data_IF_941317590862
#
_entry.id   IF_941317590862
#
_cell.length_a   1.000
_cell.length_b   1.000
_cell.length_c   1.000
_cell.angle_alpha   90.00
_cell.angle_beta   90.00
_cell.angle_gamma   90.00
#
_symmetry.space_group_name_H-M   'P 1'
#
loop_
_entity.id
_entity.type
_entity.pdbx_description
1 polymer ?
#
# COMPACT_ATOMS: atom_id res chain seq x y z
N UNK A 1 -13.33 46.49 14.53
CA UNK A 1 -12.42 45.64 14.94
C UNK A 1 -13.60 44.30 14.99
N UNK A 2 -12.83 43.45 13.78
CA UNK A 2 -13.89 42.36 13.48
C UNK A 2 -13.40 41.02 14.35
N UNK A 3 -14.52 40.57 14.76
CA UNK A 3 -14.26 39.29 16.10
C UNK A 3 -13.63 38.24 14.93
N UNK A 4 -12.21 37.48 15.62
CA UNK A 4 -11.29 36.65 15.35
C UNK A 4 -12.43 35.66 15.64
N UNK A 5 -12.46 34.72 14.27
CA UNK A 5 -13.12 33.73 14.13
C UNK A 5 -12.76 32.33 14.46
N UNK A 6 -13.07 31.45 15.04
CA UNK A 6 -12.33 30.52 16.11
C UNK A 6 -11.94 29.57 14.66
N UNK A 7 -10.29 29.00 15.00
CA UNK A 7 -9.80 28.23 13.47
C UNK A 7 -10.60 27.41 13.25
N UNK A 8 -11.84 26.46 14.18
CA UNK A 8 -12.86 25.22 13.25
C UNK A 8 -13.78 25.94 12.59
N UNK A 9 -14.04 26.87 12.31
CA UNK A 9 -15.26 27.64 11.94
C UNK A 9 -14.52 28.12 10.16
N UNK A 10 -12.87 28.32 10.67
CA UNK A 10 -11.99 28.88 9.14
C UNK A 10 -11.65 27.26 8.80
N UNK A 11 -11.62 26.43 8.98
CA UNK A 11 -11.05 25.18 8.50
C UNK A 11 -11.71 24.16 8.81
N UNK A 12 -12.63 23.85 8.46
CA UNK A 12 -13.61 22.74 8.61
C UNK A 12 -12.85 21.26 7.71
N UNK A 13 -13.04 20.12 7.95
CA UNK A 13 -12.45 19.17 7.53
C UNK A 13 -13.23 18.54 5.73
N UNK A 14 -12.83 18.52 5.08
CA UNK A 14 -12.82 18.55 3.83
C UNK A 14 -13.95 17.13 3.52
N UNK A 15 -13.46 16.08 4.41
CA UNK A 15 -13.76 14.72 4.41
C UNK A 15 -14.13 14.12 6.10
N UNK A 16 -15.62 13.07 5.84
CA UNK A 16 -15.65 12.94 7.34
C UNK A 16 -15.09 12.16 8.18
N UNK A 17 -14.66 12.34 9.44
CA UNK A 17 -14.02 11.88 10.23
C UNK A 17 -13.75 10.12 9.96
N UNK A 18 -14.88 9.63 9.80
CA UNK A 18 -14.73 7.84 10.03
C UNK A 18 -13.93 7.53 9.04
N UNK A 19 -14.10 8.57 7.28
CA UNK A 19 -13.40 8.67 6.32
C UNK A 19 -11.99 8.97 6.24
N UNK A 20 -11.62 10.03 6.91
CA UNK A 20 -10.28 10.27 7.45
C UNK A 20 -9.61 9.41 8.26
N UNK A 21 -10.56 8.41 9.15
CA UNK A 21 -9.74 7.51 9.71
C UNK A 21 -9.19 6.18 8.87
N UNK A 22 -10.02 6.17 8.19
CA UNK A 22 -9.73 4.63 7.07
C UNK A 22 -9.07 5.20 5.73
N UNK A 23 -8.77 6.12 5.96
CA UNK A 23 -7.00 7.01 5.39
C UNK A 23 -5.83 6.58 6.40
N UNK A 24 -6.10 7.04 7.59
CA UNK A 24 -4.86 6.87 8.67
C UNK A 24 -4.37 5.58 8.59
N UNK A 25 -5.56 4.35 8.69
CA UNK A 25 -5.37 3.28 9.24
C UNK A 25 -6.06 2.10 8.38
N UNK A 26 -5.13 2.30 7.26
CA UNK A 26 -5.49 1.10 6.38
C UNK A 26 -5.78 -0.06 6.69
N UNK A 27 -6.52 -1.10 5.84
CA UNK A 27 -6.32 -2.43 6.25
C UNK A 27 -5.85 -3.10 5.28
N UNK A 28 -5.44 -4.34 5.24
CA UNK A 28 -5.15 -5.08 3.70
C UNK A 28 -5.42 -6.00 3.70
N UNK A 29 -5.86 -6.82 5.21
CA UNK A 29 -7.46 -7.64 5.01
C UNK A 29 -8.43 -7.27 4.28
N UNK A 30 -8.88 -5.57 3.93
CA UNK A 30 -10.25 -5.33 3.71
C UNK A 30 -9.61 -5.15 1.72
N UNK A 31 -8.66 -5.37 1.60
CA UNK A 31 -7.97 -5.23 0.27
C UNK A 31 -7.98 -6.60 -0.19
N UNK A 32 -7.25 -7.60 0.34
CA UNK A 32 -7.96 -8.60 -0.28
C UNK A 32 -9.17 -9.28 -0.15
N UNK A 33 -10.07 -9.00 0.79
CA UNK A 33 -11.35 -9.00 0.76
C UNK A 33 -11.89 -8.25 -0.61
N UNK A 34 -11.71 -7.20 -0.91
CA UNK A 34 -12.40 -6.77 -2.00
C UNK A 34 -11.70 -7.42 -3.51
N UNK A 35 -10.42 -7.47 -3.14
CA UNK A 35 -9.36 -7.98 -4.44
C UNK A 35 -10.39 -9.26 -5.00
N UNK A 36 -10.89 -10.38 -3.95
CA UNK A 36 -11.37 -11.66 -4.19
C UNK A 36 -12.83 -11.45 -4.65
N UNK A 37 -13.30 -10.69 -4.15
CA UNK A 37 -15.09 -10.40 -4.19
C UNK A 37 -15.48 -9.60 -5.29
N UNK A 38 -14.26 -8.85 -5.91
CA UNK A 38 -14.56 -7.88 -7.14
C UNK A 38 -15.20 -6.20 -6.46
N UNK A 39 -15.29 -6.45 -5.24
CA UNK A 39 -16.44 -5.51 -4.29
C UNK A 39 -15.18 -4.83 -3.11
N UNK A 40 -15.82 -3.07 -4.15
CA UNK A 40 -14.43 -1.73 -3.70
C UNK A 40 -15.13 -1.83 -1.83
N UNK A 41 -14.65 -2.65 -0.97
CA UNK A 41 -14.94 -2.32 0.55
C UNK A 41 -14.13 -0.88 1.22
N UNK A 42 -12.70 -0.85 0.59
CA UNK A 42 -11.49 0.33 0.21
C UNK A 42 -11.77 1.11 -0.77
N UNK A 43 -10.84 2.38 -0.35
CA UNK A 43 -10.33 3.18 -1.45
C UNK A 43 -9.00 2.46 -2.13
N UNK A 44 -8.17 1.44 -0.65
CA UNK A 44 -6.78 1.27 -0.50
C UNK A 44 -7.11 -0.41 -2.33
N UNK A 45 -8.12 -0.67 -1.87
CA UNK A 45 -8.21 -1.79 -3.19
C UNK A 45 -7.86 -0.74 -4.69
N UNK A 46 -8.18 -0.30 -4.75
CA UNK A 46 -8.17 0.49 -5.95
C UNK A 46 -6.83 1.14 -6.45
N UNK A 47 -5.91 0.38 -6.86
CA UNK A 47 -4.51 0.49 -7.76
C UNK A 47 -4.01 2.54 -8.26
N UNK A 48 -5.17 3.25 -8.64
CA UNK A 48 -4.68 4.06 -9.51
C UNK A 48 -5.18 5.04 -8.04
N UNK A 49 -6.03 4.57 -6.71
CA UNK A 49 -5.92 5.58 -5.49
C UNK A 49 -4.97 5.01 -4.78
N UNK A 50 -4.11 4.26 -4.61
CA UNK A 50 -2.83 3.72 -4.08
C UNK A 50 -1.71 4.23 -4.62
N UNK A 51 -1.64 4.78 -5.97
CA UNK A 51 -0.73 5.42 -6.95
C UNK A 51 -0.47 7.11 -6.64
N UNK A 52 -1.94 7.77 -6.49
CA UNK A 52 -2.10 9.30 -6.42
C UNK A 52 -1.53 9.12 -4.77
N UNK A 53 -2.08 8.95 -3.84
CA UNK A 53 -1.78 8.96 -2.19
C UNK A 53 -0.27 8.24 -1.52
N UNK A 54 0.73 7.69 -3.08
CA UNK A 54 1.76 7.21 -2.40
C UNK A 54 3.02 8.04 -3.26
N UNK A 55 3.44 8.62 -2.53
CA UNK A 55 4.81 9.28 -3.02
C UNK A 55 5.89 8.23 -2.69
N UNK A 56 6.79 7.94 -4.04
CA UNK A 56 7.64 6.88 -4.31
C UNK A 56 9.23 7.65 -4.22
N UNK A 57 9.47 7.94 -2.27
CA UNK A 57 10.59 8.27 -1.87
C UNK A 57 11.88 7.13 -2.55
N UNK A 58 13.10 7.93 -2.55
CA UNK A 58 14.20 6.75 -2.51
C UNK A 58 14.16 5.80 -1.58
N UNK A 59 13.72 6.35 -0.28
CA UNK A 59 13.90 4.58 0.39
C UNK A 59 12.77 3.72 0.05
N UNK A 60 12.02 4.24 -0.51
CA UNK A 60 10.47 3.50 -0.72
C UNK A 60 10.99 2.76 -2.10
N UNK A 61 11.72 3.44 -2.78
CA UNK A 61 12.04 2.60 -4.36
C UNK A 61 13.32 1.55 -3.82
N UNK A 62 13.59 1.60 -3.07
CA UNK A 62 15.07 0.49 -2.71
C UNK A 62 14.25 -0.54 -1.68
N UNK A 63 13.33 -0.16 -1.24
CA UNK A 63 12.39 -1.51 -0.39
C UNK A 63 12.08 -1.83 -1.21
N UNK A 64 11.04 -1.54 -2.45
CA UNK A 64 10.08 -2.20 -3.49
C UNK A 64 11.40 -3.12 -4.17
N UNK A 65 12.61 -2.46 -5.01
CA UNK A 65 13.59 -3.19 -5.38
C UNK A 65 14.17 -3.98 -4.62
N UNK A 66 14.29 -4.12 -3.44
CA UNK A 66 14.84 -5.58 -2.86
C UNK A 66 13.83 -6.85 -2.26
N UNK A 67 12.57 -6.12 -2.41
CA UNK A 67 11.71 -7.39 -2.39
C UNK A 67 11.48 -7.86 -4.05
N UNK A 68 11.77 -6.78 -5.01
CA UNK A 68 11.48 -7.72 -6.31
C UNK A 68 12.75 -8.24 -6.84
N UNK A 69 14.35 -7.67 -6.13
CA UNK A 69 15.45 -8.97 -6.38
C UNK A 69 14.99 -10.32 -5.65
N UNK A 70 14.94 -10.02 -4.82
CA UNK A 70 14.18 -11.54 -3.72
C UNK A 70 13.43 -12.52 -4.01
N UNK A 71 12.40 -11.83 -4.66
CA UNK A 71 11.07 -12.76 -5.32
C UNK A 71 11.77 -13.24 -6.41
N UNK A 72 12.60 -12.64 -6.99
CA UNK A 72 13.63 -13.04 -9.03
C UNK A 72 14.44 -14.27 -8.22
N UNK A 73 14.82 -14.39 -6.92
CA UNK A 73 15.36 -15.62 -6.58
C UNK A 73 14.92 -16.67 -6.00
N UNK A 74 15.62 -17.94 -5.98
CA UNK A 74 14.90 -19.13 -5.28
C UNK A 74 15.29 -18.84 -3.93
N UNK A 75 15.10 -19.48 -2.94
CA UNK A 75 14.77 -19.10 -1.27
C UNK A 75 13.90 -18.65 -0.70
N UNK A 76 14.08 -18.93 1.01
CA UNK A 76 13.82 -17.53 1.57
C UNK A 76 14.76 -16.51 2.02
N UNK A 77 14.37 -15.31 1.99
CA UNK A 77 15.30 -14.22 2.16
C UNK A 77 14.63 -13.44 3.78
N UNK A 78 15.43 -13.29 4.82
CA UNK A 78 14.87 -12.34 5.98
C UNK A 78 15.85 -11.06 6.04
N UNK A 79 15.07 -9.98 5.97
CA UNK A 79 15.99 -9.11 6.01
C UNK A 79 15.57 -7.93 6.92
N UNK A 80 16.50 -7.43 7.43
CA UNK A 80 16.10 -6.70 9.03
C UNK A 80 16.01 -5.17 8.18
N UNK A 81 14.77 -4.31 8.33
CA UNK A 81 14.28 -2.99 7.75
C UNK A 81 15.45 -2.12 8.49
N UNK A 82 16.60 -2.15 7.74
CA UNK A 82 17.57 -1.35 8.98
C UNK A 82 16.96 0.37 8.90
N UNK A 83 16.24 0.87 7.94
CA UNK A 83 16.02 2.24 7.97
C UNK A 83 14.56 2.36 7.94
N UNK A 84 13.79 3.33 8.87
CA UNK A 84 12.54 3.56 8.99
C UNK A 84 12.28 4.39 7.17
N UNK A 85 11.52 3.61 6.71
CA UNK A 85 11.21 4.27 5.46
C UNK A 85 9.92 6.08 5.68
N UNK A 86 9.52 5.79 6.94
CA UNK A 86 8.29 6.64 7.29
C UNK A 86 7.28 6.35 6.64
N UNK A 87 6.57 5.06 5.88
CA UNK A 87 5.39 4.73 5.51
C UNK A 87 5.12 3.44 6.76
N UNK A 88 3.83 3.17 6.99
CA UNK A 88 3.14 2.40 7.39
C UNK A 88 3.36 0.93 6.97
N UNK A 89 3.85 0.05 8.04
CA UNK A 89 3.86 -1.54 6.81
C UNK A 89 2.91 -1.87 6.22
N UNK A 90 1.62 -1.62 6.99
CA UNK A 90 0.21 -1.73 6.31
C UNK A 90 0.14 -1.24 4.49
N UNK A 91 0.65 -0.17 4.52
CA UNK A 91 0.79 0.46 3.47
C UNK A 91 1.30 0.24 2.51
N UNK A 92 2.52 -0.25 2.96
CA UNK A 92 3.73 -0.77 2.20
C UNK A 92 3.16 -2.54 1.63
N UNK A 93 2.78 -2.93 2.53
CA UNK A 93 1.50 -4.27 2.16
C UNK A 93 1.12 -3.45 0.64
N UNK A 94 -0.10 -2.91 1.35
CA UNK A 94 -1.29 -2.81 -0.06
C UNK A 94 -0.51 -2.13 -1.35
N UNK A 95 0.81 -0.86 -1.46
CA UNK A 95 1.69 -1.19 -2.75
C UNK A 95 2.30 -1.97 -3.57
N UNK A 96 3.22 -2.96 -2.65
CA UNK A 96 3.61 -4.00 -3.28
C UNK A 96 2.29 -4.94 -3.62
N UNK A 97 1.31 -4.81 -3.09
CA UNK A 97 0.31 -6.02 -3.69
C UNK A 97 0.03 -5.49 -5.26
N UNK A 98 -0.36 -4.08 -4.96
CA UNK A 98 -0.70 -3.84 -6.43
C UNK A 98 0.34 -3.77 -7.19
N UNK A 99 1.29 -3.27 -7.02
CA UNK A 99 2.79 -3.53 -8.05
C UNK A 99 2.54 -5.22 -8.51
N UNK A 100 2.43 -5.98 -7.91
CA UNK A 100 2.49 -7.53 -8.26
C UNK A 100 1.43 -7.83 -8.35
N UNK A 101 0.15 -7.91 -8.01
CA UNK A 101 -0.81 -7.68 -9.00
C UNK A 101 -1.73 -7.21 -10.08
N UNK A 102 -1.50 -5.87 -10.20
CA UNK A 102 -3.05 -4.93 -11.11
C UNK A 102 -1.48 -4.37 -12.00
N UNK A 103 -1.94 -3.80 -12.86
CA UNK A 103 -1.69 -2.99 -14.07
C UNK A 103 -1.21 -1.72 -13.54
N UNK A 104 -0.86 -1.48 -12.01
CA UNK A 104 0.08 -0.85 -11.14
C UNK A 104 1.83 -0.70 -11.61
N UNK A 105 2.50 -1.75 -11.64
CA UNK A 105 3.39 -2.04 -12.25
C UNK A 105 3.96 -1.33 -13.38
N UNK A 106 2.87 -1.23 -14.33
CA UNK A 106 3.00 -0.50 -15.96
C UNK A 106 3.14 1.09 -15.39
N UNK A 107 2.54 1.17 -14.94
CA UNK A 107 2.37 3.00 -13.81
C UNK A 107 4.05 2.92 -13.09
N UNK A 108 4.21 2.67 -12.66
CA UNK A 108 5.34 2.76 -11.71
C UNK A 108 6.87 2.21 -12.20
N UNK A 109 7.02 1.59 -13.38
CA UNK A 109 8.08 0.67 -13.72
C UNK A 109 8.58 2.33 -14.35
N UNK A 110 8.67 3.47 -15.14
CA UNK A 110 9.55 4.26 -15.39
C UNK A 110 10.36 4.66 -14.05
N UNK A 111 9.95 4.39 -12.71
CA UNK A 111 10.71 5.33 -11.24
C UNK A 111 11.26 4.17 -10.69
N UNK A 112 10.94 2.34 -10.86
CA UNK A 112 11.47 1.69 -10.15
C UNK A 112 11.79 0.36 -11.02
N UNK A 113 13.16 -0.52 -10.69
CA UNK A 113 13.82 -1.37 -11.12
C UNK A 113 13.05 -2.95 -10.84
N UNK A 114 12.51 -3.02 -11.49
CA UNK A 114 11.60 -4.39 -11.07
C UNK A 114 11.88 -5.73 -13.03
N UNK A 115 12.21 -6.59 -12.45
CA UNK A 115 12.19 -7.58 -13.64
C UNK A 115 10.67 -7.99 -14.31
N UNK A 116 10.50 -7.72 -15.36
CA UNK A 116 9.25 -7.98 -16.32
C UNK A 116 8.91 -9.50 -15.79
N UNK A 117 9.47 -10.19 -15.55
CA UNK A 117 9.46 -11.35 -15.58
C UNK A 117 7.90 -11.68 -14.23
N UNK A 118 8.79 -10.75 -13.17
CA UNK A 118 7.98 -11.52 -11.81
C UNK A 118 6.69 -10.29 -12.04
N UNK A 119 6.06 -9.53 -12.60
CA UNK A 119 5.37 -9.27 -13.30
C UNK A 119 3.90 -10.15 -14.10
N UNK A 120 4.81 -11.12 -14.37
CA UNK A 120 3.89 -12.24 -14.85
C UNK A 120 4.01 -13.54 -14.32
N UNK A 121 4.75 -13.48 -12.87
CA UNK A 121 4.34 -15.00 -11.89
C UNK A 121 3.36 -14.60 -10.85
N UNK A 122 2.85 -15.45 -10.46
CA UNK A 122 1.39 -15.45 -9.35
C UNK A 122 2.15 -15.12 -8.43
N UNK A 123 2.08 -13.69 -7.75
CA UNK A 123 2.72 -14.28 -6.23
C UNK A 123 1.37 -14.89 -5.01
N UNK A 124 1.80 -15.50 -4.78
CA UNK A 124 1.32 -16.13 -3.64
C UNK A 124 1.77 -15.73 -1.97
N UNK A 125 0.61 -15.46 -1.52
CA UNK A 125 0.47 -14.56 -0.20
C UNK A 125 0.10 -15.93 1.29
N UNK A 126 1.69 -16.52 1.93
CA UNK A 126 0.91 -17.05 2.67
C UNK A 126 0.08 -16.48 4.00
N UNK A 127 -1.16 -16.80 3.88
CA UNK A 127 -2.01 -16.78 5.40
C UNK A 127 -1.67 -17.37 6.30
N UNK A 128 -0.98 -16.62 7.31
CA UNK A 128 -1.53 -17.72 8.56
C UNK A 128 -2.67 -17.68 9.10
N UNK A 129 -3.60 -18.86 9.01
CA UNK A 129 -5.06 -18.74 10.11
C UNK A 129 -4.79 -19.52 11.65
N UNK A 130 -3.21 -19.46 12.00
CA UNK A 130 -3.50 -20.25 13.11
C UNK A 130 -3.83 -19.22 14.24
N UNK A 131 -4.40 -18.02 14.27
CA UNK A 131 -4.97 -17.32 15.08
C UNK A 131 -6.42 -17.08 14.81
N UNK A 132 -7.70 -17.84 13.64
CA UNK A 132 -8.66 -17.82 13.99
C UNK A 132 -8.78 -19.47 14.63
N UNK A 133 -9.25 -19.78 15.52
CA UNK A 133 -9.60 -20.49 16.74
C UNK A 133 -11.44 -20.19 15.92
N UNK A 134 -11.86 -21.48 15.76
CA UNK A 134 -13.42 -21.54 14.98
C UNK A 134 -14.15 -20.90 16.44
#
# INVERSE_FOLDING_TARGET
MMPARPVGEIFQLKVQPDELRSELIPSFDQVLDSWEKGVLQTRYANPDYVLEVTHFTEPLKVFVERVARYLASAGVFGEALEHGFGFGKTHSLIVLWHIFTSDLYAKVRPRLVIDDRLARETLVVGLDFSQKKP
#
